data_IF_411717068178
#
_entry.id   IF_411717068178
#
_cell.length_a   1.000
_cell.length_b   1.000
_cell.length_c   1.000
_cell.angle_alpha   90.00
_cell.angle_beta   90.00
_cell.angle_gamma   90.00
#
_symmetry.space_group_name_H-M   'P 1'
#
loop_
_entity.id
_entity.type
_entity.pdbx_description
1 polymer ?
#
# COMPACT_ATOMS: atom_id res chain seq x y z
N UNK A 1 -13.16 -3.01 5.87
CA UNK A 1 -12.92 -4.44 5.89
C UNK A 1 -12.29 -5.36 3.94
N UNK A 2 -11.38 -6.03 4.16
CA UNK A 2 -11.06 -6.61 2.83
C UNK A 2 -11.64 -8.36 2.92
N UNK A 3 -12.37 -8.31 1.99
CA UNK A 3 -12.59 -9.90 1.66
C UNK A 3 -12.19 -10.11 0.66
N UNK A 4 -12.04 -11.50 0.17
CA UNK A 4 -11.29 -11.53 -1.38
C UNK A 4 -10.97 -13.58 -0.99
N UNK A 5 -12.16 -13.79 -1.76
CA UNK A 5 -12.26 -15.92 -2.61
C UNK A 5 -11.50 -15.37 -3.76
N UNK A 6 -10.47 -15.73 -4.10
CA UNK A 6 -9.50 -15.62 -5.53
C UNK A 6 -9.19 -16.84 -6.23
N UNK A 7 -8.95 -17.01 -7.52
CA UNK A 7 -7.98 -17.96 -7.38
C UNK A 7 -7.14 -17.22 -8.85
N UNK A 8 -5.72 -17.99 -8.80
CA UNK A 8 -4.88 -17.33 -9.92
C UNK A 8 -3.95 -18.22 -10.52
N UNK A 9 -3.71 -18.57 -11.90
CA UNK A 9 -2.82 -19.67 -12.15
C UNK A 9 -1.59 -19.29 -12.86
N UNK A 10 -0.23 -19.18 -12.05
CA UNK A 10 0.82 -18.69 -12.81
C UNK A 10 1.74 -19.71 -13.60
N UNK A 11 1.97 -20.05 -14.56
CA UNK A 11 2.53 -21.09 -14.90
C UNK A 11 2.10 -22.66 -14.50
N UNK A 12 2.52 -23.19 -13.43
CA UNK A 12 2.22 -24.55 -12.95
C UNK A 12 2.18 -24.41 -11.09
N UNK A 13 2.01 -22.65 -11.03
CA UNK A 13 1.80 -22.31 -9.75
C UNK A 13 0.38 -22.23 -9.73
N UNK A 14 -0.77 -22.68 -8.83
CA UNK A 14 -1.70 -22.24 -8.60
C UNK A 14 -2.16 -21.60 -7.15
N UNK A 15 -2.67 -20.62 -7.21
CA UNK A 15 -2.83 -19.81 -5.66
C UNK A 15 -4.54 -19.90 -5.65
N UNK A 16 -4.79 -20.44 -4.69
CA UNK A 16 -6.07 -20.59 -4.15
C UNK A 16 -6.21 -19.34 -2.55
N UNK A 17 -7.07 -18.17 -2.89
CA UNK A 17 -6.98 -17.14 -1.42
C UNK A 17 -8.40 -17.09 -1.13
N UNK A 18 -8.37 -17.55 0.02
CA UNK A 18 -9.41 -16.97 0.78
C UNK A 18 -9.01 -16.28 2.12
N UNK A 19 -9.43 -14.62 2.05
CA UNK A 19 -8.57 -13.67 3.09
C UNK A 19 -9.67 -13.15 3.66
N UNK A 20 -9.73 -12.76 4.91
CA UNK A 20 -10.92 -11.58 5.45
C UNK A 20 -9.87 -10.81 6.40
N UNK A 21 -9.86 -9.65 5.87
CA UNK A 21 -8.79 -8.49 6.62
C UNK A 21 -9.94 -7.56 7.53
N UNK A 22 -9.76 -7.55 9.17
CA UNK A 22 -10.59 -6.73 9.25
C UNK A 22 -9.61 -5.35 9.27
N UNK A 23 -10.20 -4.30 10.49
CA UNK A 23 -9.47 -2.92 10.29
C UNK A 23 -8.25 -3.54 11.64
N UNK A 24 -6.83 -2.23 11.56
CA UNK A 24 -5.45 -2.62 12.03
C UNK A 24 -4.60 -3.55 11.19
N UNK A 25 -3.76 -3.89 11.40
CA UNK A 25 -2.53 -4.50 11.22
C UNK A 25 -2.01 -6.00 11.17
N UNK A 26 -2.55 -6.31 9.49
CA UNK A 26 -2.46 -8.20 9.47
C UNK A 26 -1.03 -8.26 8.78
N UNK A 27 -0.50 -9.06 9.24
CA UNK A 27 0.22 -9.40 8.46
C UNK A 27 0.27 -11.23 7.89
N UNK A 28 0.82 -11.20 6.69
CA UNK A 28 1.02 -12.19 5.62
C UNK A 28 2.60 -12.90 6.02
N UNK A 29 2.82 -13.85 6.30
CA UNK A 29 3.94 -14.81 6.36
C UNK A 29 4.04 -15.99 5.65
N UNK A 30 5.45 -16.21 5.15
CA UNK A 30 5.59 -17.30 4.30
C UNK A 30 6.56 -17.29 4.07
N UNK A 31 7.35 -18.22 3.50
CA UNK A 31 8.85 -18.37 2.27
C UNK A 31 8.98 -17.74 1.43
N UNK A 32 10.21 -17.15 1.17
CA UNK A 32 10.69 -16.61 -0.31
C UNK A 32 10.08 -17.24 -1.68
N UNK A 33 9.19 -16.76 -2.31
CA UNK A 33 8.66 -17.53 -3.13
C UNK A 33 7.34 -17.82 -3.18
N UNK A 34 6.61 -17.89 -1.79
CA UNK A 34 5.17 -18.79 -1.04
C UNK A 34 4.35 -17.30 -2.19
N UNK A 35 4.16 -16.45 -2.75
CA UNK A 35 3.42 -15.72 -2.98
C UNK A 35 2.69 -14.62 -2.76
N UNK A 36 3.28 -14.17 -1.74
CA UNK A 36 2.95 -12.94 -1.25
C UNK A 36 2.73 -11.46 -1.92
N UNK A 37 3.66 -11.37 -2.70
CA UNK A 37 3.99 -10.09 -3.26
C UNK A 37 2.72 -10.43 -4.98
N UNK A 38 2.33 -11.52 -5.08
CA UNK A 38 1.10 -11.79 -5.96
C UNK A 38 0.23 -11.49 -5.36
N UNK A 39 -0.17 -11.83 -3.89
CA UNK A 39 -1.41 -12.02 -3.23
C UNK A 39 -1.56 -10.04 -3.59
N UNK A 40 -0.24 -9.05 -2.51
CA UNK A 40 -0.54 -8.07 -3.28
C UNK A 40 -0.89 -7.36 -4.78
N UNK A 41 -0.48 -7.49 -5.32
CA UNK A 41 -0.86 -7.47 -6.92
C UNK A 41 -1.80 -7.92 -7.25
N UNK A 42 -2.51 -8.59 -6.78
CA UNK A 42 -3.65 -9.53 -7.13
C UNK A 42 -4.86 -8.34 -6.37
N UNK A 43 -4.88 -8.05 -5.54
CA UNK A 43 -5.61 -7.38 -4.33
C UNK A 43 -5.76 -5.56 -4.87
N UNK A 44 -4.34 -5.38 -5.22
CA UNK A 44 -4.37 -3.92 -5.53
C UNK A 44 -4.99 -3.73 -7.20
N UNK A 45 -5.22 -5.04 -7.93
CA UNK A 45 -5.06 -4.77 -9.43
C UNK A 45 -4.04 -4.53 -10.36
N UNK A 46 -3.01 -4.96 -9.67
CA UNK A 46 -1.87 -4.86 -10.36
C UNK A 46 -1.68 -6.04 -11.86
N UNK A 47 -2.39 -7.71 -11.03
CA UNK A 47 -1.95 -8.66 -11.77
C UNK A 47 -4.00 -8.93 -11.28
N UNK A 48 -4.40 -9.01 -12.66
CA UNK A 48 -6.04 -9.90 -12.40
C UNK A 48 -5.98 -10.89 -11.96
N UNK A 49 -7.15 -11.85 -10.87
CA UNK A 49 -7.34 -12.89 -10.79
C UNK A 49 -7.96 -13.65 -12.01
N UNK A 50 -8.13 -15.18 -12.18
CA UNK A 50 -8.40 -15.53 -13.13
C UNK A 50 -9.86 -16.01 -12.61
N UNK A 51 -10.68 -15.99 -11.19
CA UNK A 51 -11.39 -16.49 -10.72
C UNK A 51 -11.88 -15.52 -9.23
N UNK A 52 -12.95 -15.49 -9.08
CA UNK A 52 -13.40 -14.96 -7.24
C UNK A 52 -14.02 -13.72 -7.58
N UNK A 53 -13.82 -13.32 -6.36
CA UNK A 53 -14.29 -11.97 -6.07
C UNK A 53 -13.39 -11.22 -4.90
N UNK A 54 -13.12 -10.01 -4.79
CA UNK A 54 -12.94 -8.81 -4.12
C UNK A 54 -13.42 -7.90 -3.62
N UNK A 55 -13.88 -7.85 -1.96
CA UNK A 55 -14.67 -6.90 -1.58
C UNK A 55 -13.48 -6.03 -1.06
N UNK A 56 -13.95 -4.55 -0.74
CA UNK A 56 -13.29 -3.13 0.32
C UNK A 56 -14.28 -2.76 0.88
N UNK A 57 -14.60 -2.44 1.94
CA UNK A 57 -15.50 -2.02 2.62
C UNK A 57 -16.73 -2.07 2.34
N UNK A 58 -17.41 -3.28 1.47
CA UNK A 58 -18.26 -3.77 1.24
C UNK A 58 -18.84 -3.66 -0.24
N UNK A 59 -17.69 -2.74 -0.99
CA UNK A 59 -17.43 -2.73 -2.74
C UNK A 59 -16.72 -3.53 -3.23
N UNK A 60 -17.90 -4.39 -3.72
CA UNK A 60 -16.99 -5.22 -5.23
C UNK A 60 -15.84 -4.56 -5.63
N UNK A 61 -14.67 -4.67 -5.92
CA UNK A 61 -13.25 -4.23 -6.55
C UNK A 61 -13.21 -5.27 -7.78
N UNK A 62 -13.29 -6.33 -7.44
CA UNK A 62 -12.89 -7.75 -8.79
C UNK A 62 -13.96 -8.52 -8.33
N UNK A 63 -14.90 -8.83 -9.53
CA UNK A 63 -15.71 -9.99 -9.72
C UNK A 63 -15.99 -11.24 -10.58
N UNK A 64 -15.48 -11.95 -10.52
CA UNK A 64 -16.18 -12.58 -12.15
C UNK A 64 -17.42 -12.97 -12.45
N UNK A 65 -18.55 -13.11 -11.73
CA UNK A 65 -19.83 -13.36 -11.82
C UNK A 65 -20.26 -12.06 -11.92
N UNK A 66 -19.68 -11.09 -11.76
CA UNK A 66 -20.42 -10.18 -11.89
C UNK A 66 -19.99 -8.78 -13.31
N UNK A 67 -18.28 -9.47 -13.82
CA UNK A 67 -17.76 -8.94 -14.73
C UNK A 67 -17.22 -7.72 -13.95
N UNK A 68 -16.82 -7.73 -12.85
CA UNK A 68 -16.30 -6.17 -12.34
C UNK A 68 -15.10 -6.67 -12.22
N UNK A 69 -13.75 -5.18 -12.56
CA UNK A 69 -12.33 -5.61 -12.48
C UNK A 69 -12.05 -4.09 -12.48
N UNK A 70 -11.77 -3.31 -11.47
CA UNK A 70 -11.83 -2.23 -11.36
C UNK A 70 -10.56 -1.83 -11.51
N UNK A 71 -9.94 -0.81 -12.33
CA UNK A 71 -8.33 -0.53 -12.40
C UNK A 71 -7.74 -0.01 -11.04
N UNK A 72 -6.38 -0.45 -10.98
CA UNK A 72 -5.69 -0.25 -9.44
C UNK A 72 -6.19 1.22 -9.42
N UNK A 73 -6.20 2.40 -9.60
CA UNK A 73 -6.84 3.58 -9.33
C UNK A 73 -7.89 3.66 -9.05
N UNK A 74 -8.71 2.90 -9.20
CA UNK A 74 -10.39 2.96 -8.45
C UNK A 74 -10.81 2.19 -7.31
N UNK A 75 -9.69 1.54 -6.68
CA UNK A 75 -9.92 0.19 -5.60
C UNK A 75 -9.57 1.41 -4.93
N UNK A 76 -8.91 2.44 -4.53
CA UNK A 76 -8.54 3.43 -3.14
C UNK A 76 -7.71 2.73 -2.42
N UNK A 77 -6.78 1.86 -2.63
CA UNK A 77 -5.32 1.23 -2.30
C UNK A 77 -3.94 1.56 -2.45
N UNK A 78 -3.61 2.04 -1.03
CA UNK A 78 -2.54 2.87 -0.89
C UNK A 78 -1.47 1.49 -1.25
N UNK A 79 -0.35 1.54 -1.70
CA UNK A 79 1.05 0.33 -1.77
C UNK A 79 2.43 1.03 -2.15
N UNK A 80 2.83 0.38 -1.04
CA UNK A 80 4.27 0.84 -0.09
C UNK A 80 4.84 -0.52 -0.65
N UNK A 81 5.83 -0.57 -1.93
CA UNK A 81 6.72 -1.52 -2.85
C UNK A 81 7.96 -1.78 -1.97
N UNK A 82 8.42 -2.94 -1.56
CA UNK A 82 10.03 -3.34 -0.79
C UNK A 82 10.98 -1.92 -1.77
N UNK A 83 10.83 -1.18 -2.60
CA UNK A 83 11.75 -0.32 -3.10
C UNK A 83 10.51 1.18 -2.69
N UNK A 84 11.41 2.27 -2.86
CA UNK A 84 10.33 3.25 -2.74
C UNK A 84 9.27 4.05 -4.00
N UNK A 85 9.81 3.48 -5.26
CA UNK A 85 9.40 3.93 -6.57
C UNK A 85 9.06 5.37 -6.37
N UNK A 86 9.56 6.40 -6.22
CA UNK A 86 9.42 7.73 -5.96
C UNK A 86 9.65 8.15 -7.14
N UNK A 87 8.88 9.17 -7.51
CA UNK A 87 8.67 9.85 -8.62
C UNK A 87 10.09 10.46 -9.06
N UNK A 88 10.83 10.81 -9.56
CA UNK A 88 12.28 11.65 -9.81
C UNK A 88 12.13 12.47 -9.83
N UNK A 89 11.30 13.15 -10.90
CA UNK A 89 10.64 14.73 -11.49
C UNK A 89 10.18 15.50 -10.25
N UNK A 90 9.79 14.87 -9.39
CA UNK A 90 9.17 15.71 -8.42
C UNK A 90 9.68 15.64 -6.80
N UNK A 91 9.43 16.76 -5.94
CA UNK A 91 9.80 17.14 -5.05
C UNK A 91 9.41 16.03 -3.70
N UNK A 92 9.85 15.68 -2.40
CA UNK A 92 9.18 14.96 -1.58
C UNK A 92 7.76 15.50 -1.78
N UNK A 93 7.73 16.69 -1.44
CA UNK A 93 6.11 17.40 -1.18
C UNK A 93 5.22 16.62 -2.00
N UNK A 94 5.60 16.99 -3.63
CA UNK A 94 4.91 16.50 -4.60
C UNK A 94 4.41 15.27 -4.62
N UNK A 95 5.95 14.71 -4.70
CA UNK A 95 5.29 13.03 -3.84
C UNK A 95 4.70 12.74 -3.24
N UNK A 96 4.44 13.58 -2.04
CA UNK A 96 3.24 13.06 -1.28
C UNK A 96 2.17 13.26 -1.76
N UNK A 97 2.13 14.83 -2.48
CA UNK A 97 0.55 15.14 -2.47
C UNK A 97 0.00 14.51 -4.51
N UNK A 98 0.86 13.83 -4.80
CA UNK A 98 0.70 13.25 -6.17
C UNK A 98 -0.75 12.49 -6.09
N UNK A 99 -0.86 11.44 -4.83
CA UNK A 99 -2.21 10.57 -5.16
C UNK A 99 -3.52 11.86 -5.16
N UNK A 100 -3.30 13.15 -4.82
CA UNK A 100 -4.39 14.28 -4.93
C UNK A 100 -4.71 15.30 -6.44
N UNK A 101 -3.73 15.13 -6.63
CA UNK A 101 -3.20 16.16 -7.88
C UNK A 101 -3.76 14.72 -9.11
N UNK A 102 -3.56 14.17 -9.12
CA UNK A 102 -3.68 13.15 -10.08
C UNK A 102 -5.42 13.25 -10.30
N UNK A 103 -6.30 14.09 -9.34
CA UNK A 103 -7.79 13.98 -9.69
C UNK A 103 -8.24 13.24 -8.81
N UNK A 104 -7.91 12.50 -8.16
CA UNK A 104 -8.23 11.48 -7.18
C UNK A 104 -9.01 12.26 -5.84
N UNK A 105 -9.79 11.24 -5.08
CA UNK A 105 -10.57 11.53 -3.67
C UNK A 105 -9.61 12.74 -2.24
N UNK A 106 -10.84 12.87 -1.18
CA UNK A 106 -10.06 13.53 -0.74
C UNK A 106 -9.22 12.79 0.55
N UNK A 107 -7.81 12.62 0.95
CA UNK A 107 -7.20 11.99 1.80
C UNK A 107 -8.09 11.62 2.71
N UNK A 108 -7.81 10.43 3.88
CA UNK A 108 -8.54 9.89 4.96
C UNK A 108 -7.34 11.17 6.19
N UNK A 109 -6.42 11.49 5.81
CA UNK A 109 -5.27 12.15 6.73
C UNK A 109 -5.33 13.51 6.16
N UNK A 110 -4.85 14.25 7.22
CA UNK A 110 -4.00 15.55 6.80
C UNK A 110 -2.50 15.69 6.54
N UNK A 111 -2.20 16.52 5.54
CA UNK A 111 -0.99 16.38 4.77
C UNK A 111 -0.14 16.60 6.09
N UNK A 112 0.26 17.84 6.76
CA UNK A 112 0.49 17.92 7.82
C UNK A 112 0.89 16.71 8.82
N UNK A 113 -0.01 16.74 9.62
CA UNK A 113 -0.37 15.04 10.44
C UNK A 113 0.45 13.82 9.91
N UNK A 114 0.52 13.81 8.29
CA UNK A 114 1.99 12.66 7.61
C UNK A 114 3.02 13.04 7.79
N UNK A 115 3.34 14.09 7.59
CA UNK A 115 4.67 15.12 7.35
C UNK A 115 5.31 15.05 8.85
N UNK A 116 4.50 15.33 9.79
CA UNK A 116 4.94 15.10 11.46
C UNK A 116 5.08 13.83 11.72
N UNK A 117 4.13 12.54 11.49
CA UNK A 117 4.33 11.57 12.11
C UNK A 117 5.58 10.62 11.39
N UNK A 118 5.87 11.27 10.03
CA UNK A 118 6.77 10.48 9.31
C UNK A 118 8.21 11.25 9.55
N UNK A 119 8.21 12.15 10.22
CA UNK A 119 9.35 13.11 10.17
C UNK A 119 10.05 13.48 8.76
N UNK A 120 9.31 14.03 8.24
CA UNK A 120 9.41 14.47 6.72
C UNK A 120 9.43 16.36 6.71
N UNK A 121 9.48 17.05 7.94
CA UNK A 121 9.40 18.46 7.40
C UNK A 121 11.15 18.98 7.26
N UNK A 122 11.86 18.47 7.17
CA UNK A 122 13.03 18.96 6.28
C UNK A 122 13.43 18.39 5.18
N UNK A 123 12.62 17.16 4.63
CA UNK A 123 12.73 17.07 3.41
C UNK A 123 12.49 17.38 2.35
N UNK A 124 10.83 17.84 2.72
CA UNK A 124 9.86 18.50 2.25
C UNK A 124 10.37 18.86 0.22
N UNK A 125 11.51 19.81 0.32
CA UNK A 125 11.99 20.73 -0.64
C UNK A 125 12.94 19.28 -1.66
N UNK A 126 13.71 18.40 -0.88
CA UNK A 126 14.57 17.19 -1.66
C UNK A 126 14.01 16.90 -2.95
N UNK A 127 14.50 16.17 -3.13
CA UNK A 127 14.52 15.85 -4.78
C UNK A 127 14.90 13.80 -4.09
N UNK A 128 14.47 12.85 -4.67
CA UNK A 128 14.66 11.37 -4.37
C UNK A 128 16.00 11.17 -4.08
N UNK A 129 16.62 11.35 -5.48
CA UNK A 129 17.96 11.18 -5.62
C UNK A 129 18.73 11.66 -4.29
N UNK A 130 18.88 12.54 -3.91
CA UNK A 130 19.24 12.68 -2.40
C UNK A 130 19.09 12.32 -1.13
N UNK A 131 17.80 11.34 -1.42
CA UNK A 131 17.14 10.62 0.10
C UNK A 131 18.20 9.46 0.50
N UNK A 132 18.38 9.14 1.62
CA UNK A 132 18.58 7.71 2.40
C UNK A 132 17.90 6.98 1.54
N UNK A 133 18.17 5.56 1.54
CA UNK A 133 17.29 4.34 1.61
C UNK A 133 15.77 4.81 2.83
N UNK A 134 16.17 5.09 3.95
CA UNK A 134 15.10 4.98 5.10
C UNK A 134 14.57 6.51 4.81
N UNK A 135 15.03 7.19 4.59
CA UNK A 135 14.20 8.43 3.84
C UNK A 135 12.89 8.07 2.88
N UNK A 136 13.73 7.48 1.80
CA UNK A 136 12.50 7.12 0.48
C UNK A 136 11.56 6.65 0.77
N UNK A 137 11.68 5.58 1.95
CA UNK A 137 10.70 4.61 2.11
C UNK A 137 9.69 5.60 3.14
N UNK A 138 10.11 6.42 3.81
CA UNK A 138 9.32 7.05 4.66
C UNK A 138 8.17 8.04 3.64
N UNK A 139 8.69 8.62 2.30
CA UNK A 139 8.48 9.05 1.54
C UNK A 139 7.30 8.34 0.78
N UNK A 140 7.97 7.33 0.80
CA UNK A 140 6.62 6.31 -0.12
C UNK A 140 5.54 5.68 0.78
N UNK A 141 5.65 5.56 2.04
CA UNK A 141 4.63 5.63 3.01
C UNK A 141 3.68 6.79 3.33
N UNK A 142 4.66 8.48 3.26
CA UNK A 142 3.55 9.39 3.23
C UNK A 142 2.57 9.38 1.64
N UNK A 143 3.04 8.90 1.27
CA UNK A 143 2.72 8.81 -0.86
C UNK A 143 1.35 7.83 -0.57
N UNK A 144 1.41 6.95 -0.16
CA UNK A 144 1.09 5.78 0.07
C UNK A 144 -0.66 6.18 0.76
N UNK A 145 -0.20 6.35 2.19
CA UNK A 145 -1.18 7.02 3.10
C UNK A 145 -1.77 7.81 3.13
N UNK A 146 -1.44 9.23 1.82
CA UNK A 146 -2.24 10.46 1.61
C UNK A 146 -2.98 9.77 0.18
N UNK A 147 -3.10 8.41 -0.79
CA UNK A 147 -4.00 7.65 -1.61
C UNK A 147 -4.42 6.57 -0.93
N UNK A 148 -4.10 6.44 0.25
CA UNK A 148 -5.48 5.27 1.18
C UNK A 148 -6.79 5.90 1.22
N UNK A 149 -7.96 5.06 0.79
CA UNK A 149 -8.86 4.74 1.16
C UNK A 149 -9.54 4.07 1.94
N UNK A 150 -9.33 2.54 1.45
CA UNK A 150 -9.88 1.04 1.58
C UNK A 150 -8.95 0.25 2.29
N UNK A 151 -7.98 0.20 1.99
CA UNK A 151 -6.55 -0.70 2.41
C UNK A 151 -5.50 -0.10 2.34
N UNK A 152 -4.31 -0.44 3.01
CA UNK A 152 -2.79 -0.07 2.48
C UNK A 152 -2.36 -1.34 2.80
N UNK A 153 -1.39 -1.51 1.39
CA UNK A 153 -0.73 -2.61 1.40
C UNK A 153 0.77 -2.39 1.30
N UNK A 154 1.52 -3.14 2.36
CA UNK A 154 2.96 -2.56 2.78
C UNK A 154 4.01 -4.23 2.24
N UNK A 155 4.54 -4.38 0.86
CA UNK A 155 5.19 -5.03 0.32
C UNK A 155 6.12 -5.19 1.33
N UNK A 156 7.08 -5.97 1.61
CA UNK A 156 8.21 -6.21 2.49
C UNK A 156 9.11 -4.94 3.13
N UNK A 157 7.98 -3.90 3.54
CA UNK A 157 8.72 -2.85 3.48
C UNK A 157 9.57 -2.06 5.10
N UNK A 158 10.53 -3.64 5.46
CA UNK A 158 11.47 -3.43 6.46
C UNK A 158 12.51 -4.30 6.14
N UNK A 159 12.49 -4.76 4.89
CA UNK A 159 13.15 -5.91 4.64
C UNK A 159 15.07 -5.36 3.78
N UNK A 160 14.99 -4.00 3.90
CA UNK A 160 16.51 -3.34 3.33
C UNK A 160 16.81 -2.62 4.80
N UNK A 161 16.08 -2.62 5.85
CA UNK A 161 16.51 -1.97 7.11
C UNK A 161 17.71 -2.48 8.11
N UNK A 162 18.31 -1.61 8.39
CA UNK A 162 18.63 -2.21 9.86
C UNK A 162 18.02 -1.60 11.01
N UNK A 163 18.07 -2.61 12.26
CA UNK A 163 17.33 -3.02 13.26
C UNK A 163 16.92 -1.23 14.12
N UNK A 164 17.32 -1.02 13.91
CA UNK A 164 17.16 0.98 14.53
C UNK A 164 15.95 1.48 13.65
N UNK A 165 16.50 1.26 12.79
CA UNK A 165 15.52 2.05 11.14
C UNK A 165 14.57 1.29 10.99
N UNK A 166 14.40 -0.03 11.11
CA UNK A 166 13.03 -0.74 11.52
C UNK A 166 12.26 -0.71 12.56
N UNK A 167 13.09 -0.34 13.63
CA UNK A 167 11.99 0.08 14.96
C UNK A 167 11.35 1.70 14.76
N UNK A 168 12.10 1.94 13.86
CA UNK A 168 11.16 3.24 14.03
C UNK A 168 10.36 3.58 12.78
N UNK A 169 10.69 2.67 11.53
CA UNK A 169 9.24 2.91 10.79
C UNK A 169 8.24 1.99 11.41
N UNK A 170 8.43 0.75 12.01
CA UNK A 170 7.49 0.13 12.34
C UNK A 170 6.69 0.95 13.70
N UNK A 171 7.38 1.69 14.34
CA UNK A 171 6.50 3.09 15.41
C UNK A 171 5.25 3.84 14.19
N UNK A 172 5.75 3.99 13.25
CA UNK A 172 5.36 5.04 11.93
C UNK A 172 3.92 4.19 11.93
N UNK A 173 4.34 3.09 11.48
CA UNK A 173 3.24 2.28 10.55
C UNK A 173 1.98 1.96 11.68
N UNK A 174 2.59 1.74 12.86
CA UNK A 174 1.63 1.59 14.06
C UNK A 174 0.69 2.95 14.05
N UNK A 175 0.99 3.75 14.45
CA UNK A 175 0.78 5.21 14.32
C UNK A 175 -0.27 5.77 13.17
N UNK A 176 0.21 5.13 12.44
CA UNK A 176 -0.52 5.64 10.39
C UNK A 176 -2.06 4.85 10.51
N UNK A 177 -1.66 2.94 11.52
CA UNK A 177 -2.78 2.35 11.59
C UNK A 177 -3.74 2.87 12.50
N UNK A 178 -3.62 3.72 13.55
CA UNK A 178 -4.28 4.06 14.38
C UNK A 178 -4.81 5.62 13.63
N UNK A 179 -4.67 6.03 13.04
CA UNK A 179 -5.07 7.35 12.28
C UNK A 179 -6.25 6.74 11.44
N UNK A 180 -5.56 6.10 10.20
CA UNK A 180 -6.41 5.78 9.09
C UNK A 180 -7.53 5.25 9.06
N UNK A 181 -7.62 4.68 10.04
CA UNK A 181 -8.67 3.46 10.30
C UNK A 181 -9.52 2.55 9.08
N UNK A 182 -8.61 2.01 8.44
CA UNK A 182 -8.30 1.61 7.48
C UNK A 182 -7.64 -0.04 7.52
N UNK A 183 -7.58 -1.10 6.82
CA UNK A 183 -7.08 -2.25 7.25
C UNK A 183 -5.85 -2.18 6.53
N UNK A 184 -4.73 -2.63 7.06
CA UNK A 184 -3.45 -2.73 6.92
C UNK A 184 -2.73 -4.05 6.56
N UNK A 185 -1.99 -4.49 5.32
CA UNK A 185 -1.47 -6.05 5.29
C UNK A 185 0.08 -5.84 4.58
#
# INVERSE_FOLDING_TARGET
>A
MLKAQIRKRLGELSLSIDLSVAKGITVLRGESGSGKTTIANLLSGALKPDEGEIELEGRSVFSTARSINLAPEARGIGFVFQTARLLPHLSVEENIRFPQTAGRRRPRVDFAEVVEILGLERLLHRHPGSLSGGEGQRVALARALMGTESLLILDEPLSSLDPERRSLLMGFIERAAQTLDVPIL
#
